data_IF_404321731790
#
_entry.id   IF_404321731790
#
_cell.length_a   1.000
_cell.length_b   1.000
_cell.length_c   1.000
_cell.angle_alpha   90.00
_cell.angle_beta   90.00
_cell.angle_gamma   90.00
#
_symmetry.space_group_name_H-M   'P 1'
#
loop_
_entity.id
_entity.type
_entity.pdbx_description
1 polymer ?
#
# COMPACT_ATOMS: atom_id res chain seq x y z
N UNK A 1 -18.92 31.51 -10.76
CA UNK A 1 -17.49 30.86 -10.71
C UNK A 1 -16.56 30.60 -9.97
N UNK A 2 -16.24 30.89 -8.70
CA UNK A 2 -15.52 31.20 -7.71
C UNK A 2 -15.51 30.05 -6.88
N UNK A 3 -16.47 29.34 -6.46
CA UNK A 3 -16.72 28.52 -5.30
C UNK A 3 -15.99 26.89 -5.51
N UNK A 4 -15.34 26.37 -7.11
CA UNK A 4 -15.27 25.32 -7.08
C UNK A 4 -13.26 25.14 -7.31
N UNK A 5 -12.69 26.23 -7.37
CA UNK A 5 -11.38 26.22 -6.74
C UNK A 5 -10.70 26.36 -5.14
N UNK A 6 -11.57 26.66 -4.27
CA UNK A 6 -11.28 27.02 -2.87
C UNK A 6 -11.13 25.92 -2.14
N UNK A 7 -12.53 24.98 -2.89
CA UNK A 7 -12.20 23.05 -1.60
C UNK A 7 -11.27 22.44 -2.60
N UNK A 8 -10.49 22.57 -3.71
CA UNK A 8 -9.72 21.71 -4.07
C UNK A 8 -8.49 21.94 -3.73
N UNK A 9 -8.05 23.30 -3.23
CA UNK A 9 -6.94 23.71 -2.34
C UNK A 9 -6.67 22.88 -0.74
N UNK A 10 -8.06 22.97 -0.24
CA UNK A 10 -8.49 23.12 1.34
C UNK A 10 -8.17 21.11 1.22
N UNK A 11 -8.64 20.33 0.31
CA UNK A 11 -8.12 18.92 0.44
C UNK A 11 -6.78 18.59 0.44
N UNK A 12 -5.88 19.61 -0.29
CA UNK A 12 -4.88 19.00 -0.54
C UNK A 12 -4.17 19.32 1.52
N UNK A 13 -4.18 20.13 1.81
CA UNK A 13 -4.18 20.42 3.52
C UNK A 13 -4.27 19.51 4.23
N UNK A 14 -5.87 18.75 3.90
CA UNK A 14 -5.96 17.96 4.61
C UNK A 14 -5.19 16.46 4.68
N UNK A 15 -4.72 16.20 3.22
CA UNK A 15 -4.11 15.03 3.25
C UNK A 15 -2.72 14.61 3.88
N UNK A 16 -2.17 15.90 3.94
CA UNK A 16 -0.55 15.67 4.39
C UNK A 16 -0.76 15.68 6.40
N UNK A 17 -2.11 14.89 6.80
CA UNK A 17 -1.88 14.93 8.36
C UNK A 17 -1.67 13.56 9.30
N UNK A 18 -1.39 12.25 8.35
CA UNK A 18 -0.80 11.61 9.31
C UNK A 18 0.17 10.65 8.62
N UNK A 19 1.09 10.95 8.90
CA UNK A 19 2.37 9.91 8.80
C UNK A 19 2.51 9.28 9.95
N UNK A 20 3.12 8.35 10.12
CA UNK A 20 3.34 7.70 11.23
C UNK A 20 3.93 8.32 12.40
N UNK A 21 3.60 8.43 13.63
CA UNK A 21 3.86 9.10 14.51
C UNK A 21 5.54 8.94 15.04
N UNK A 22 6.46 9.46 14.41
CA UNK A 22 8.04 9.35 14.55
C UNK A 22 8.32 10.78 15.65
N UNK A 23 8.83 10.91 16.46
CA UNK A 23 8.88 12.14 17.09
C UNK A 23 10.19 13.17 16.21
N UNK A 24 9.48 14.46 15.40
CA UNK A 24 10.12 14.99 15.30
C UNK A 24 9.52 16.48 15.10
N UNK A 25 10.27 17.73 14.74
CA UNK A 25 10.04 18.69 15.72
C UNK A 25 8.82 19.66 14.72
N UNK A 26 7.69 20.17 15.27
CA UNK A 26 6.00 20.63 15.21
C UNK A 26 6.67 21.94 14.09
N UNK A 27 8.06 22.84 14.81
CA UNK A 27 8.46 24.02 13.68
C UNK A 27 8.92 23.19 12.35
N UNK A 28 9.18 22.47 11.93
CA UNK A 28 9.73 21.62 10.67
C UNK A 28 8.38 21.79 9.79
N UNK A 29 7.54 20.75 10.37
CA UNK A 29 6.01 20.72 9.71
C UNK A 29 5.70 22.23 9.79
N UNK A 30 5.14 23.04 11.02
CA UNK A 30 4.87 24.00 10.59
C UNK A 30 5.07 24.98 9.39
N UNK A 31 7.09 24.78 9.30
CA UNK A 31 7.16 25.68 8.05
C UNK A 31 6.93 25.09 6.71
N UNK A 32 7.28 24.20 6.78
CA UNK A 32 6.86 22.67 5.47
C UNK A 32 5.44 23.68 5.15
N UNK A 33 4.31 23.96 6.04
CA UNK A 33 3.03 23.90 5.53
C UNK A 33 2.67 26.01 5.68
N UNK A 34 3.60 26.82 5.68
CA UNK A 34 3.49 28.17 5.86
C UNK A 34 4.24 28.88 4.78
N UNK A 35 5.38 28.28 4.88
CA UNK A 35 6.41 29.08 3.80
C UNK A 35 7.86 27.77 3.97
N UNK A 36 7.52 27.22 2.51
CA UNK A 36 8.72 26.64 1.95
C UNK A 36 10.58 26.42 2.09
N UNK A 37 10.33 27.78 1.47
CA UNK A 37 12.07 28.49 1.79
C UNK A 37 12.09 28.34 3.43
N UNK A 38 11.31 28.79 4.35
CA UNK A 38 12.02 28.88 5.96
C UNK A 38 12.14 27.80 5.98
N UNK A 39 11.13 26.16 5.67
CA UNK A 39 11.12 25.20 5.67
C UNK A 39 12.67 24.51 5.38
N UNK A 40 13.11 24.59 4.25
CA UNK A 40 14.38 24.60 4.16
C UNK A 40 15.81 24.84 4.87
N UNK A 41 15.82 26.02 4.95
CA UNK A 41 16.57 27.00 5.79
C UNK A 41 16.31 26.71 6.99
N UNK A 42 15.84 25.93 7.75
CA UNK A 42 15.61 24.96 9.19
C UNK A 42 16.13 24.16 8.84
N UNK A 43 15.54 23.06 8.07
CA UNK A 43 15.80 21.99 7.75
C UNK A 43 17.66 21.63 7.19
N UNK A 44 18.20 22.90 6.70
CA UNK A 44 19.74 22.90 6.91
C UNK A 44 20.18 23.13 8.02
N UNK A 45 19.51 24.23 8.92
CA UNK A 45 20.24 24.31 10.52
C UNK A 45 20.30 22.75 11.33
N UNK A 46 19.02 21.95 10.71
CA UNK A 46 18.98 20.55 11.20
C UNK A 46 19.98 20.32 11.16
N UNK A 47 20.28 19.79 10.09
CA UNK A 47 21.61 18.73 9.40
C UNK A 47 22.91 19.19 9.77
N UNK A 48 23.26 20.17 10.06
CA UNK A 48 24.14 20.21 10.83
C UNK A 48 24.29 20.67 12.35
N UNK A 49 23.64 20.00 12.98
CA UNK A 49 23.50 19.70 14.42
C UNK A 49 24.31 17.90 14.64
N UNK A 50 25.50 18.29 15.37
CA UNK A 50 26.29 16.85 16.16
C UNK A 50 25.35 15.72 16.60
N UNK A 51 25.47 14.87 16.21
CA UNK A 51 25.15 13.60 16.52
C UNK A 51 23.60 13.19 16.55
N UNK A 52 23.27 13.72 15.38
CA UNK A 52 21.68 13.57 14.91
C UNK A 52 21.93 11.88 14.19
N UNK A 53 20.86 11.58 14.55
CA UNK A 53 20.45 9.59 14.04
C UNK A 53 20.45 9.84 12.86
N UNK A 54 20.80 8.67 11.93
CA UNK A 54 20.44 8.33 10.65
C UNK A 54 19.02 8.12 10.22
N UNK A 55 18.25 7.87 10.91
CA UNK A 55 16.72 8.21 10.90
C UNK A 55 16.10 9.28 11.01
N UNK A 56 16.57 10.34 12.09
CA UNK A 56 15.93 11.83 12.01
C UNK A 56 16.37 12.34 10.50
N UNK A 57 17.92 12.17 10.52
CA UNK A 57 18.49 12.91 9.49
C UNK A 57 17.99 12.43 7.80
N UNK A 58 17.65 11.04 8.02
CA UNK A 58 16.48 11.01 6.65
C UNK A 58 15.09 11.44 6.50
N UNK A 59 14.61 11.84 7.99
CA UNK A 59 13.35 12.90 7.97
C UNK A 59 13.46 14.02 7.16
N UNK A 60 14.70 14.81 8.34
CA UNK A 60 14.47 16.14 8.13
C UNK A 60 15.07 16.12 6.08
N UNK A 61 15.77 15.15 5.59
CA UNK A 61 16.40 15.87 3.93
C UNK A 61 14.75 15.46 3.13
N UNK A 62 13.97 14.42 3.61
CA UNK A 62 12.70 14.29 3.23
C UNK A 62 11.98 15.72 2.88
N UNK A 63 11.85 16.29 4.38
CA UNK A 63 10.97 17.30 4.44
C UNK A 63 12.20 18.41 3.33
N UNK A 64 13.00 18.59 3.35
CA UNK A 64 13.68 19.70 2.59
C UNK A 64 13.46 19.41 1.07
N UNK A 65 13.56 18.07 0.72
CA UNK A 65 13.48 17.68 -0.22
C UNK A 65 12.09 17.82 -1.09
N UNK A 66 10.73 17.93 -0.20
CA UNK A 66 9.62 18.28 -0.34
C UNK A 66 9.52 19.50 -0.57
N UNK A 67 10.18 20.41 0.39
CA UNK A 67 10.43 22.05 0.16
C UNK A 67 10.67 22.28 -0.68
N UNK A 68 11.43 21.53 -1.66
CA UNK A 68 12.46 22.00 -3.25
C UNK A 68 11.12 22.01 -4.12
N UNK A 69 10.39 20.91 -4.30
CA UNK A 69 9.00 19.70 -4.67
C UNK A 69 8.51 21.33 -4.88
N UNK A 70 7.70 22.26 -4.09
CA UNK A 70 6.95 22.87 -3.69
C UNK A 70 7.33 24.18 -4.38
N UNK A 71 8.80 24.29 -4.18
CA UNK A 71 9.50 25.53 -5.24
C UNK A 71 9.55 25.37 -6.44
N UNK A 72 9.70 24.26 -6.99
CA UNK A 72 9.85 23.60 -8.03
C UNK A 72 11.44 23.43 -8.67
N UNK A 73 12.03 23.34 -7.56
CA UNK A 73 13.80 23.09 -7.52
C UNK A 73 13.95 21.65 -7.83
N UNK A 74 13.76 21.12 -8.83
CA UNK A 74 13.97 19.21 -9.05
C UNK A 74 15.18 19.01 -9.04
N UNK A 75 16.57 19.38 -9.40
CA UNK A 75 17.16 19.01 -9.26
C UNK A 75 17.94 19.22 -7.90
N UNK A 76 17.59 19.97 -6.96
CA UNK A 76 17.73 20.02 -5.55
C UNK A 76 16.64 18.90 -4.65
N UNK A 77 15.72 18.32 -5.43
CA UNK A 77 15.07 16.88 -4.81
C UNK A 77 15.83 16.21 -5.25
N UNK A 78 16.33 16.03 -5.90
CA UNK A 78 17.33 14.93 -6.61
C UNK A 78 18.12 14.44 -5.97
N UNK A 79 19.17 16.16 -5.89
CA UNK A 79 20.51 15.85 -4.75
C UNK A 79 20.14 15.28 -3.28
N UNK A 80 18.97 16.19 -2.88
CA UNK A 80 18.69 15.29 -1.82
C UNK A 80 17.93 14.27 -1.34
N UNK A 81 17.30 13.54 -2.39
CA UNK A 81 17.20 12.18 -2.21
C UNK A 81 18.44 11.14 -2.20
N UNK A 82 18.97 11.32 -3.09
CA UNK A 82 20.64 11.43 -3.16
C UNK A 82 21.46 11.02 -2.14
N UNK A 83 21.29 12.18 -0.94
CA UNK A 83 22.02 12.15 0.05
C UNK A 83 20.93 10.94 1.23
N UNK A 84 20.07 10.80 1.05
CA UNK A 84 18.97 9.81 1.57
C UNK A 84 19.76 8.74 1.24
N UNK A 85 20.00 8.17 0.38
CA UNK A 85 20.60 6.87 -0.97
C UNK A 85 21.42 6.81 0.01
N UNK A 86 22.62 7.69 0.32
CA UNK A 86 24.03 7.27 0.70
C UNK A 86 23.63 6.92 1.87
N UNK A 87 22.67 7.16 2.92
CA UNK A 87 22.67 6.84 4.33
C UNK A 87 21.58 5.21 4.32
N UNK A 88 20.81 5.32 3.25
CA UNK A 88 19.77 4.11 3.63
C UNK A 88 19.42 4.04 1.93
N UNK A 89 20.49 3.07 1.26
CA UNK A 89 20.42 2.74 -0.51
C UNK A 89 19.32 2.03 -0.14
N UNK A 90 18.04 1.34 0.72
CA UNK A 90 17.48 0.53 0.49
C UNK A 90 15.79 1.11 0.62
N UNK A 91 15.85 2.69 1.48
CA UNK A 91 15.01 3.21 1.90
C UNK A 91 13.81 3.48 0.75
N UNK A 92 12.81 2.70 0.96
CA UNK A 92 11.63 3.04 0.96
C UNK A 92 10.42 4.25 1.34
N UNK A 93 9.87 4.85 0.33
CA UNK A 93 8.62 5.92 0.48
C UNK A 93 7.75 5.61 1.03
N UNK A 94 7.07 5.66 2.34
CA UNK A 94 5.79 5.74 2.65
C UNK A 94 4.77 6.06 2.18
N UNK A 95 3.76 5.78 1.69
CA UNK A 95 2.68 6.42 0.63
C UNK A 95 2.64 7.25 -0.11
N UNK A 96 1.35 7.50 -0.69
CA UNK A 96 0.90 9.19 -0.96
C UNK A 96 0.78 10.32 -0.54
N UNK A 97 1.22 10.27 1.13
CA UNK A 97 0.67 11.55 1.87
C UNK A 97 2.05 12.32 1.93
N UNK A 98 2.60 12.61 0.55
CA UNK A 98 3.91 13.20 0.89
C UNK A 98 4.40 13.90 -0.50
N UNK A 99 3.08 15.00 -0.43
CA UNK A 99 3.51 15.92 -1.45
C UNK A 99 4.40 16.03 -3.07
N UNK A 100 3.98 14.81 -3.66
CA UNK A 100 4.82 13.95 -4.11
C UNK A 100 6.20 14.27 -5.25
N UNK A 101 7.25 13.95 -4.39
CA UNK A 101 8.42 13.75 -4.60
C UNK A 101 8.34 12.19 -5.52
N UNK A 102 7.65 11.51 -6.15
CA UNK A 102 8.11 10.46 -6.32
C UNK A 102 8.58 9.49 -7.61
N UNK A 103 8.78 10.79 -8.65
CA UNK A 103 9.12 10.85 -9.68
C UNK A 103 10.78 10.88 -9.51
N UNK A 104 11.26 11.44 -9.00
CA UNK A 104 12.55 12.08 -8.35
C UNK A 104 13.03 10.95 -7.27
N UNK A 105 12.16 10.70 -6.38
CA UNK A 105 12.33 9.07 -5.51
C UNK A 105 12.55 7.80 -6.64
N UNK A 106 11.94 7.71 -7.75
CA UNK A 106 11.81 6.15 -8.66
C UNK A 106 13.47 6.47 -9.64
N UNK A 107 13.49 7.98 -9.99
CA UNK A 107 14.74 7.97 -10.75
C UNK A 107 16.25 7.70 -9.34
N UNK A 108 16.13 7.85 -8.19
CA UNK A 108 17.54 7.52 -7.09
C UNK A 108 17.24 6.16 -7.15
N UNK A 109 16.00 5.84 -6.13
CA UNK A 109 15.99 4.45 -5.72
C UNK A 109 15.88 3.23 -6.49
N UNK A 110 14.88 3.58 -7.71
CA UNK A 110 14.54 2.20 -8.60
C UNK A 110 15.39 1.82 -9.24
N UNK A 111 16.54 1.99 -9.60
CA UNK A 111 17.61 0.77 -9.99
C UNK A 111 17.91 0.33 -8.88
N UNK A 112 18.19 0.50 -7.69
CA UNK A 112 18.10 -0.57 -6.40
C UNK A 112 17.01 -1.25 -5.90
N UNK A 113 16.02 -0.83 -6.36
CA UNK A 113 14.44 -1.88 -5.99
C UNK A 113 14.58 -2.91 -6.64
N UNK A 114 15.09 -2.74 -8.66
CA UNK A 114 15.24 -4.01 -9.61
C UNK A 114 16.35 -4.45 -8.76
N UNK A 115 17.19 -4.76 -8.05
CA UNK A 115 18.65 -5.77 -8.15
C UNK A 115 18.25 -6.10 -6.46
N UNK A 116 17.62 -7.01 -6.02
CA UNK A 116 17.54 -7.54 -4.66
C UNK A 116 17.95 -9.14 -4.82
N UNK A 117 19.10 -9.65 -5.41
CA UNK A 117 19.06 -11.10 -6.00
C UNK A 117 19.08 -11.86 -4.73
N UNK A 118 17.84 -13.08 -5.30
CA UNK A 118 17.54 -13.82 -4.00
C UNK A 118 16.13 -13.42 -3.23
N UNK A 119 15.65 -12.74 -3.87
CA UNK A 119 14.52 -12.28 -3.24
C UNK A 119 13.40 -11.60 -4.50
N UNK A 120 12.41 -12.80 -5.14
CA UNK A 120 11.44 -12.02 -5.79
C UNK A 120 9.97 -11.31 -5.63
N UNK A 121 10.40 -10.08 -6.28
CA UNK A 121 9.32 -8.95 -5.84
C UNK A 121 8.41 -9.33 -6.61
N UNK A 122 7.45 -9.16 -5.93
CA UNK A 122 5.56 -9.77 -6.58
C UNK A 122 4.91 -8.29 -6.20
N UNK A 123 3.85 -8.19 -7.40
CA UNK A 123 3.25 -7.03 -7.38
C UNK A 123 1.89 -7.87 -7.45
N UNK A 124 0.77 -8.27 -6.67
CA UNK A 124 -0.56 -8.88 -6.45
C UNK A 124 -1.86 -7.63 -6.87
N UNK A 125 -1.98 -7.72 -8.12
CA UNK A 125 -3.20 -6.68 -8.54
C UNK A 125 -4.57 -7.36 -7.94
N UNK A 126 -5.48 -6.56 -7.44
CA UNK A 126 -7.09 -6.71 -7.59
C UNK A 126 -7.58 -7.60 -8.47
N UNK A 127 -8.61 -8.63 -8.34
CA UNK A 127 -9.19 -9.22 -8.68
C UNK A 127 -10.49 -8.04 -9.85
N UNK A 128 -10.03 -8.93 -11.16
CA UNK A 128 -11.01 -7.95 -11.94
C UNK A 128 -12.33 -8.72 -11.96
N UNK A 129 -13.15 -8.27 -11.25
CA UNK A 129 -14.73 -8.81 -11.61
C UNK A 129 -15.11 -8.97 -12.86
N UNK A 130 -15.67 -9.74 -13.29
CA UNK A 130 -16.05 -10.26 -14.76
C UNK A 130 -17.13 -11.04 -15.02
N UNK A 131 -18.30 -10.77 -12.97
CA UNK A 131 -19.25 -11.39 -12.84
C UNK A 131 -20.47 -9.99 -13.87
N UNK A 132 -21.28 -10.76 -14.35
CA UNK A 132 -22.63 -9.83 -14.89
C UNK A 132 -23.79 -10.33 -14.08
N UNK A 133 -24.64 -9.10 -13.76
CA UNK A 133 -25.94 -9.72 -13.61
C UNK A 133 -26.12 -9.11 -12.61
N UNK A 134 -27.14 -9.12 -11.04
CA UNK A 134 -27.65 -9.27 -10.01
C UNK A 134 -26.55 -9.37 -8.88
N UNK A 135 -25.72 -10.07 -9.61
CA UNK A 135 -24.67 -10.67 -8.34
C UNK A 135 -23.36 -9.71 -8.51
N UNK A 136 -23.48 -8.94 -9.60
CA UNK A 136 -21.70 -7.92 -9.34
C UNK A 136 -21.51 -7.78 -8.40
N UNK A 137 -22.57 -6.00 -7.57
CA UNK A 137 -22.35 -5.63 -6.57
C UNK A 137 -21.25 -6.99 -5.33
N UNK A 138 -21.88 -7.81 -5.09
CA UNK A 138 -21.34 -8.72 -4.11
C UNK A 138 -19.92 -9.14 -4.24
N UNK A 139 -19.65 -9.58 -5.85
CA UNK A 139 -18.73 -10.10 -6.25
C UNK A 139 -17.67 -8.91 -6.09
N UNK A 140 -17.80 -8.03 -6.42
CA UNK A 140 -17.16 -6.46 -6.40
C UNK A 140 -16.31 -6.35 -4.62
N UNK A 141 -17.25 -6.91 -3.95
CA UNK A 141 -16.97 -6.64 -2.85
C UNK A 141 -15.99 -7.93 -2.07
N UNK A 142 -16.13 -8.66 -2.63
CA UNK A 142 -15.56 -9.99 -2.48
C UNK A 142 -14.30 -10.46 -2.94
N UNK A 143 -14.31 -9.54 -4.42
CA UNK A 143 -13.12 -8.99 -5.14
C UNK A 143 -11.62 -9.00 -4.48
N UNK A 144 -12.20 -7.65 -3.65
CA UNK A 144 -11.39 -6.98 -2.80
C UNK A 144 -10.68 -7.70 -1.41
N UNK A 145 -11.74 -8.85 -0.77
CA UNK A 145 -11.02 -9.94 0.02
C UNK A 145 -10.16 -10.79 -0.73
N UNK A 146 -10.24 -11.15 -1.32
CA UNK A 146 -9.79 -11.80 -1.97
C UNK A 146 -8.52 -11.86 -2.24
N UNK A 147 -8.46 -10.35 -2.94
CA UNK A 147 -6.66 -9.75 -3.19
C UNK A 147 -6.43 -9.98 -1.59
N UNK A 148 -6.56 -9.33 -0.81
CA UNK A 148 -5.75 -9.35 0.52
C UNK A 148 -5.88 -10.90 1.06
N UNK A 149 -6.43 -11.49 0.78
CA UNK A 149 -6.04 -13.01 1.13
C UNK A 149 -5.53 -14.11 0.81
N UNK A 150 -5.24 -13.42 -0.87
CA UNK A 150 -4.31 -13.85 -2.04
C UNK A 150 -2.74 -13.28 -1.18
N UNK A 151 -2.44 -11.84 -1.16
CA UNK A 151 -1.80 -11.01 -0.56
C UNK A 151 -1.00 -11.97 0.60
N UNK A 152 -2.22 -11.85 1.58
CA UNK A 152 -1.32 -12.66 3.19
C UNK A 152 -1.20 -13.81 2.84
N UNK A 153 -1.62 -15.20 2.33
CA UNK A 153 -0.91 -15.93 1.56
C UNK A 153 0.11 -16.32 1.01
N UNK A 154 0.46 -15.62 -0.39
CA UNK A 154 1.56 -15.12 -0.19
C UNK A 154 3.43 -14.63 0.98
N UNK A 155 2.79 -13.45 1.24
CA UNK A 155 3.67 -12.88 2.42
C UNK A 155 4.05 -13.99 3.40
N UNK A 156 2.98 -14.74 3.92
CA UNK A 156 3.08 -15.45 5.39
C UNK A 156 3.35 -16.94 4.85
N UNK A 157 3.34 -17.20 3.76
CA UNK A 157 4.25 -18.98 2.89
C UNK A 157 5.21 -18.61 2.11
N UNK A 158 5.82 -17.78 2.19
CA UNK A 158 7.06 -17.13 0.93
C UNK A 158 7.87 -16.38 1.21
N UNK A 159 9.44 -16.43 1.12
CA UNK A 159 9.98 -15.55 1.05
C UNK A 159 10.00 -14.08 -0.35
N UNK A 160 8.95 -14.20 -0.92
CA UNK A 160 8.60 -12.68 -1.79
C UNK A 160 8.07 -11.56 -0.86
N UNK A 161 8.97 -10.80 -1.58
CA UNK A 161 8.23 -9.17 -1.13
C UNK A 161 7.19 -8.70 -2.05
N UNK A 162 6.17 -8.43 -1.37
CA UNK A 162 5.46 -8.03 -2.07
C UNK A 162 5.11 -6.69 -1.99
N UNK A 163 5.21 -6.01 -3.00
CA UNK A 163 4.56 -4.95 -3.74
C UNK A 163 3.07 -4.27 -3.14
N UNK A 164 2.56 -3.27 -2.26
CA UNK A 164 1.42 -3.10 -1.82
C UNK A 164 0.36 -2.42 -2.94
N UNK A 165 -0.65 -2.66 -3.30
CA UNK A 165 -1.36 -2.16 -3.86
C UNK A 165 -1.73 -0.39 -3.82
N UNK A 166 -1.48 0.00 -3.10
CA UNK A 166 -1.73 1.63 -2.79
C UNK A 166 -0.40 2.07 -4.04
N UNK A 167 0.70 1.82 -3.79
CA UNK A 167 1.64 1.93 -4.29
C UNK A 167 1.61 2.03 -5.83
N UNK A 168 1.51 0.87 -6.32
CA UNK A 168 0.78 0.89 -7.79
C UNK A 168 0.08 2.06 -8.16
N UNK A 169 -1.30 2.04 -7.38
CA UNK A 169 -2.02 3.37 -7.63
C UNK A 169 -1.61 4.45 -7.64
N UNK A 170 -0.64 4.86 -6.83
CA UNK A 170 0.47 5.87 -6.82
C UNK A 170 1.10 6.58 -8.08
N UNK A 171 1.70 5.25 -8.29
CA UNK A 171 3.01 5.12 -9.59
C UNK A 171 1.69 5.74 -10.31
N UNK A 172 0.80 5.14 -10.63
CA UNK A 172 0.09 5.27 -12.14
C UNK A 172 -0.42 6.86 -11.96
N UNK A 173 -1.11 7.26 -10.87
CA UNK A 173 -1.63 8.50 -10.29
C UNK A 173 -0.40 9.74 -11.05
N UNK A 174 0.65 9.50 -10.22
CA UNK A 174 2.08 10.50 -10.69
C UNK A 174 2.32 10.59 -12.19
N UNK A 175 2.27 9.44 -12.96
CA UNK A 175 2.89 9.66 -13.97
C UNK A 175 1.26 9.34 -15.85
N UNK A 176 0.30 10.09 -14.53
CA UNK A 176 -0.83 10.40 -15.48
C UNK A 176 -1.23 9.32 -16.40
N UNK A 177 -0.99 8.05 -16.52
CA UNK A 177 -0.82 6.74 -17.11
C UNK A 177 -2.26 6.70 -17.65
N UNK A 178 -2.80 6.60 -18.61
CA UNK A 178 -3.85 6.87 -19.52
C UNK A 178 -4.76 6.01 -19.27
N UNK A 179 -4.87 4.57 -18.97
CA UNK A 179 -5.58 3.84 -18.43
C UNK A 179 -5.19 3.02 -17.48
N UNK A 180 -5.59 3.13 -16.63
CA UNK A 180 -5.48 2.51 -14.97
C UNK A 180 -6.14 0.95 -15.02
N UNK A 181 -6.69 0.34 -16.54
CA UNK A 181 -7.08 -0.78 -16.40
C UNK A 181 -6.37 -1.73 -17.13
N UNK A 182 -5.03 -0.55 -18.30
CA UNK A 182 -4.33 -1.38 -18.95
C UNK A 182 -3.47 -1.96 -18.54
N UNK A 183 -3.22 -3.79 -19.06
CA UNK A 183 -2.11 -4.12 -18.57
C UNK A 183 -0.85 -4.18 -18.70
N UNK A 184 -0.22 -3.82 -19.75
CA UNK A 184 0.46 -3.09 -20.12
C UNK A 184 1.23 -1.90 -19.26
N UNK A 185 0.22 -1.14 -19.39
CA UNK A 185 0.68 0.39 -17.88
C UNK A 185 0.87 -0.27 -17.02
N UNK A 186 0.01 -1.16 -16.01
CA UNK A 186 0.36 -1.74 -14.52
C UNK A 186 1.09 -2.40 -14.73
N UNK A 187 2.10 -3.49 -15.91
CA UNK A 187 3.09 -4.14 -15.57
C UNK A 187 4.23 -2.85 -15.72
N UNK A 188 4.25 -1.90 -16.17
CA UNK A 188 5.42 -0.89 -16.27
C UNK A 188 5.73 -0.14 -15.05
N UNK A 189 4.18 0.11 -14.29
CA UNK A 189 3.80 0.57 -12.78
C UNK A 189 5.07 -0.11 -11.76
N UNK A 190 4.91 -1.46 -11.66
CA UNK A 190 5.26 -2.57 -11.19
C UNK A 190 6.58 -2.75 -11.10
N UNK A 191 6.69 -2.76 -12.18
CA UNK A 191 8.37 -2.73 -12.59
C UNK A 191 9.21 -1.40 -12.09
N UNK A 192 8.19 0.05 -12.42
CA UNK A 192 9.13 0.96 -11.75
C UNK A 192 8.98 0.84 -9.94
N UNK A 193 8.31 0.34 -9.50
CA UNK A 193 8.50 -0.04 -8.01
C UNK A 193 9.45 -1.06 -7.75
N UNK A 194 10.36 -1.71 -8.78
CA UNK A 194 11.17 -2.72 -8.79
C UNK A 194 10.59 -4.17 -8.67
N UNK A 195 9.49 -4.92 -8.90
CA UNK A 195 8.60 -5.80 -9.31
C UNK A 195 9.21 -6.51 -10.27
N UNK A 196 9.60 -7.77 -9.69
CA UNK A 196 10.30 -8.61 -11.05
C UNK A 196 8.79 -9.46 -11.63
N UNK A 197 7.67 -9.78 -11.05
CA UNK A 197 6.44 -10.41 -11.34
C UNK A 197 5.12 -9.92 -10.82
N UNK A 198 3.96 -9.73 -11.80
CA UNK A 198 3.15 -9.22 -11.90
C UNK A 198 2.10 -10.42 -11.40
N UNK A 199 1.15 -10.28 -10.58
CA UNK A 199 -0.34 -11.06 -10.57
C UNK A 199 -1.29 -10.73 -10.83
N UNK A 200 -1.95 -11.22 -11.85
CA UNK A 200 -3.10 -10.40 -12.50
C UNK A 200 -4.76 -11.96 -12.15
N UNK A 201 -5.21 -11.46 -11.03
CA UNK A 201 -6.54 -11.99 -11.26
C UNK A 201 -7.73 -11.78 -11.78
N UNK A 202 -8.85 -12.74 -12.00
CA UNK A 202 -9.65 -12.44 -12.37
C UNK A 202 -10.62 -13.69 -11.90
N UNK A 203 -12.06 -12.89 -11.68
CA UNK A 203 -12.96 -13.53 -11.22
C UNK A 203 -14.24 -13.60 -12.09
N UNK A 204 -14.96 -14.67 -12.34
CA UNK A 204 -15.79 -14.96 -13.24
C UNK A 204 -17.01 -15.75 -12.95
N UNK A 205 -18.47 -15.36 -13.72
CA UNK A 205 -19.25 -16.60 -12.65
C UNK A 205 -19.51 -16.77 -14.05
N UNK A 206 -19.93 -18.75 -14.37
CA UNK A 206 -20.47 -19.50 -15.43
C UNK A 206 -21.14 -20.47 -15.01
N UNK A 207 -22.52 -20.10 -15.19
CA UNK A 207 -24.00 -21.05 -14.46
C UNK A 207 -23.74 -20.57 -13.14
N UNK A 208 -23.62 -22.02 -11.85
CA UNK A 208 -23.55 -21.86 -11.03
C UNK A 208 -21.84 -22.06 -10.62
N UNK A 209 -20.96 -22.12 -11.46
CA UNK A 209 -19.37 -22.38 -11.06
C UNK A 209 -19.11 -20.54 -11.03
N UNK A 210 -18.11 -20.76 -9.91
CA UNK A 210 -17.64 -19.15 -9.90
C UNK A 210 -16.10 -19.82 -10.29
N UNK A 211 -14.90 -19.20 -10.96
CA UNK A 211 -14.18 -19.18 -12.01
C UNK A 211 -13.23 -18.26 -11.34
N UNK A 212 -12.03 -18.19 -10.30
CA UNK A 212 -11.32 -17.46 -10.65
C UNK A 212 -9.55 -18.06 -11.36
N UNK A 213 -9.22 -16.90 -11.86
CA UNK A 213 -7.95 -17.11 -13.12
C UNK A 213 -7.04 -16.13 -12.31
N UNK A 214 -5.76 -16.98 -12.17
CA UNK A 214 -4.59 -15.67 -11.99
C UNK A 214 -3.29 -16.22 -12.91
N UNK A 215 -2.97 -15.37 -13.55
CA UNK A 215 -1.72 -15.20 -14.65
C UNK A 215 0.23 -14.17 -14.02
N UNK A 216 0.61 -14.82 -13.99
CA UNK A 216 1.70 -14.41 -13.27
C UNK A 216 2.85 -14.00 -14.80
N UNK A 217 3.34 -12.41 -14.71
CA UNK A 217 3.79 -11.85 -15.81
C UNK A 217 4.69 -11.57 -15.33
N UNK A 218 6.30 -11.75 -16.25
CA UNK A 218 7.25 -10.90 -15.48
C UNK A 218 7.25 -9.54 -16.24
N UNK A 219 7.72 -8.68 -15.16
CA UNK A 219 7.27 -7.21 -15.76
C UNK A 219 8.59 -7.44 -16.63
N UNK A 220 9.97 -7.25 -16.95
CA UNK A 220 11.38 -7.35 -17.74
C UNK A 220 10.87 -8.05 -19.20
N UNK A 221 10.08 -8.58 -19.95
CA UNK A 221 10.29 -9.25 -20.53
C UNK A 221 8.21 -9.57 -21.28
N UNK A 222 7.64 -8.86 -20.08
CA UNK A 222 5.98 -9.54 -20.55
C UNK A 222 5.78 -10.68 -20.92
N UNK A 223 6.37 -11.43 -20.24
CA UNK A 223 6.07 -13.14 -20.68
C UNK A 223 5.37 -13.20 -19.25
N UNK A 224 4.51 -14.57 -19.62
CA UNK A 224 3.66 -15.24 -18.62
C UNK A 224 4.41 -16.10 -18.13
N UNK A 225 4.61 -15.97 -16.91
CA UNK A 225 5.72 -17.12 -16.15
C UNK A 225 4.46 -18.58 -15.60
N UNK A 226 3.36 -18.62 -15.62
CA UNK A 226 2.39 -19.46 -14.98
C UNK A 226 0.92 -19.14 -15.51
N UNK A 227 -0.12 -19.80 -14.95
CA UNK A 227 -1.03 -19.54 -14.90
C UNK A 227 -2.02 -20.69 -14.25
N UNK A 228 -2.90 -19.90 -12.94
CA UNK A 228 -3.51 -20.81 -12.19
C UNK A 228 -4.92 -20.31 -12.21
N UNK A 229 -5.66 -21.85 -11.89
CA UNK A 229 -7.05 -21.58 -11.68
C UNK A 229 -7.83 -22.35 -10.73
N UNK A 230 -8.84 -21.81 -10.09
CA UNK A 230 -9.48 -22.29 -9.07
C UNK A 230 -11.06 -22.49 -9.43
N UNK A 231 -12.14 -23.59 -9.19
CA UNK A 231 -13.12 -23.11 -9.35
C UNK A 231 -14.27 -23.94 -7.98
N UNK A 232 -15.27 -23.22 -8.17
CA UNK A 232 -16.22 -23.40 -6.66
C UNK A 232 -17.28 -23.06 -7.07
N UNK A 233 -18.59 -23.62 -6.39
CA UNK A 233 -19.60 -23.28 -6.32
C UNK A 233 -20.07 -22.59 -4.79
N UNK A 234 -21.26 -21.87 -5.82
CA UNK A 234 -21.93 -21.23 -3.45
C UNK A 234 -21.68 -19.72 -3.73
N UNK A 235 -21.51 -19.11 -2.73
CA UNK A 235 -21.85 -17.31 -1.81
C UNK A 235 -19.84 -17.37 -2.41
N UNK A 236 -19.56 -16.00 -2.21
CA UNK A 236 -18.25 -15.76 -2.50
C UNK A 236 -17.33 -16.01 -1.02
N UNK A 237 -18.10 -16.41 -0.24
CA UNK A 237 -17.34 -16.84 1.52
C UNK A 237 -16.76 -18.41 0.88
N UNK A 238 -17.15 -18.92 -0.16
CA UNK A 238 -16.84 -20.32 -0.38
C UNK A 238 -15.42 -20.35 -1.34
N UNK A 239 -14.84 -19.22 -1.65
CA UNK A 239 -13.75 -19.06 -2.81
C UNK A 239 -12.94 -18.88 -1.58
N UNK A 240 -12.75 -17.90 -0.24
CA UNK A 240 -11.28 -18.43 0.22
C UNK A 240 -10.58 -19.24 0.76
N UNK A 241 -10.98 -20.84 1.23
CA UNK A 241 -10.51 -22.14 0.72
C UNK A 241 -9.37 -22.16 -0.38
N UNK A 242 -10.06 -21.77 -1.13
CA UNK A 242 -9.67 -21.68 -2.96
C UNK A 242 -8.76 -20.77 -3.21
N UNK A 243 -8.86 -19.13 -2.80
CA UNK A 243 -7.96 -18.66 -2.90
C UNK A 243 -6.33 -19.14 -2.42
N UNK A 244 -6.71 -19.82 -1.10
CA UNK A 244 -5.15 -20.11 -0.25
C UNK A 244 -4.54 -21.53 -0.89
N UNK A 245 -5.91 -22.04 -2.06
CA UNK A 245 -5.27 -23.24 -2.97
C UNK A 245 -4.32 -22.28 -3.70
N UNK A 246 -5.40 -21.40 -4.24
CA UNK A 246 -4.29 -20.54 -5.50
C UNK A 246 -3.19 -19.59 -5.54
N UNK A 247 -2.90 -18.96 -4.02
CA UNK A 247 -1.62 -18.77 -3.45
C UNK A 247 -0.63 -19.66 -3.44
N UNK A 248 -0.80 -20.74 -3.08
CA UNK A 248 0.19 -22.17 -3.00
C UNK A 248 0.46 -22.10 -4.33
N UNK A 249 -0.42 -22.68 -5.27
CA UNK A 249 -0.19 -22.56 -6.65
C UNK A 249 0.56 -21.72 -7.21
N UNK A 250 0.67 -20.16 -6.85
CA UNK A 250 1.17 -19.22 -7.71
C UNK A 250 2.55 -19.24 -7.20
N UNK A 251 2.76 -19.54 -5.88
CA UNK A 251 4.26 -19.44 -5.01
C UNK A 251 5.09 -20.62 -5.87
N UNK A 252 4.78 -21.56 -6.14
CA UNK A 252 5.32 -22.53 -7.03
C UNK A 252 5.86 -22.43 -8.08
N UNK A 253 4.61 -21.16 -9.20
CA UNK A 253 5.42 -20.65 -10.50
C UNK A 253 6.66 -19.92 -10.08
N UNK A 254 6.18 -19.24 -9.08
CA UNK A 254 7.06 -17.78 -8.49
C UNK A 254 8.25 -18.58 -8.03
N UNK A 255 8.87 -19.98 -8.05
CA UNK A 255 9.78 -20.61 -7.60
C UNK A 255 10.44 -20.17 -5.68
N UNK A 256 8.79 -19.58 -4.89
CA UNK A 256 9.50 -19.07 -3.97
C UNK A 256 9.55 -20.09 -2.42
N UNK A 257 10.43 -19.47 -1.77
CA UNK A 257 10.32 -21.42 -1.02
C UNK A 257 9.33 -20.98 -0.27
N UNK A 258 8.91 -22.12 0.05
CA UNK A 258 7.26 -21.97 0.60
C UNK A 258 8.04 -22.85 2.27
N UNK A 259 7.49 -21.73 2.80
CA UNK A 259 7.98 -21.68 4.32
C UNK A 259 6.62 -22.14 4.93
N UNK A 260 6.55 -23.40 5.59
CA UNK A 260 5.72 -24.09 5.90
C UNK A 260 4.53 -23.69 6.99
N UNK A 261 4.55 -22.59 7.85
CA UNK A 261 3.93 -21.62 8.68
C UNK A 261 2.70 -21.06 8.01
N UNK A 262 1.67 -22.29 7.85
CA UNK A 262 0.33 -22.35 7.50
C UNK A 262 -0.40 -21.22 8.24
N UNK A 263 -1.14 -20.28 7.92
CA UNK A 263 -2.31 -19.66 9.15
C UNK A 263 -3.12 -20.16 9.53
N UNK A 264 -3.11 -20.60 10.93
CA UNK A 264 -4.14 -20.84 11.99
C UNK A 264 -5.50 -20.36 11.05
N UNK A 265 -7.19 -21.43 11.96
CA UNK A 265 -8.00 -20.55 11.90
C UNK A 265 -8.45 -19.13 12.24
N UNK A 266 -7.65 -19.36 13.70
CA UNK A 266 -7.86 -17.80 14.52
C UNK A 266 -7.43 -16.39 13.88
N UNK A 267 -6.16 -16.93 12.87
CA UNK A 267 -5.62 -15.76 12.01
C UNK A 267 -7.10 -15.25 11.03
N UNK A 268 -7.69 -16.39 10.49
CA UNK A 268 -8.48 -15.87 9.74
C UNK A 268 -9.81 -15.42 9.94
N UNK A 269 -10.09 -15.56 10.60
CA UNK A 269 -11.47 -14.77 11.75
C UNK A 269 -11.06 -12.90 12.35
N UNK A 270 -9.42 -13.03 12.19
CA UNK A 270 -9.15 -12.07 12.59
C UNK A 270 -8.92 -10.70 11.04
N UNK A 271 -8.22 -11.44 9.96
CA UNK A 271 -8.55 -10.75 8.72
C UNK A 271 -10.07 -10.58 8.62
N UNK A 272 -10.64 -11.30 8.81
CA UNK A 272 -12.18 -11.16 8.31
C UNK A 272 -12.91 -9.29 9.00
N UNK A 273 -12.37 -9.75 10.56
CA UNK A 273 -12.56 -8.40 11.59
C UNK A 273 -11.99 -7.37 10.78
N UNK A 274 -10.79 -7.38 10.64
CA UNK A 274 -9.65 -6.50 9.89
C UNK A 274 -10.65 -5.93 8.84
N UNK A 275 -10.82 -6.81 7.76
CA UNK A 275 -11.52 -6.12 6.44
C UNK A 275 -12.67 -5.43 7.05
N UNK A 276 -13.51 -5.93 7.64
CA UNK A 276 -14.76 -5.08 8.30
C UNK A 276 -14.45 -3.29 9.33
N UNK A 277 -13.44 -3.52 9.94
CA UNK A 277 -12.82 -2.42 10.51
C UNK A 277 -12.27 -1.18 9.03
N UNK A 278 -11.96 -1.35 8.11
CA UNK A 278 -11.56 -1.27 6.93
C UNK A 278 -13.06 -0.63 6.25
N UNK A 279 -13.69 -1.49 6.16
CA UNK A 279 -15.44 -1.19 5.27
C UNK A 279 -15.68 0.61 6.35
N UNK A 280 -15.98 0.15 7.63
CA UNK A 280 -16.03 1.01 8.66
C UNK A 280 -15.65 2.41 8.31
N UNK A 281 -14.41 2.57 8.17
CA UNK A 281 -13.43 3.64 8.08
C UNK A 281 -14.12 4.53 6.27
N UNK A 282 -14.20 3.50 5.51
CA UNK A 282 -14.45 3.80 4.00
C UNK A 282 -15.92 4.26 4.31
N UNK A 283 -16.81 3.99 5.15
CA UNK A 283 -18.09 4.61 5.69
C UNK A 283 -18.43 5.56 6.44
N UNK A 284 -17.04 6.07 7.53
CA UNK A 284 -17.16 7.79 8.27
C UNK A 284 -17.52 6.81 9.39
N UNK A 285 -17.33 5.61 9.77
CA UNK A 285 -17.65 5.23 11.30
C UNK A 285 -17.07 5.02 11.60
N UNK A 286 -15.48 5.53 12.43
CA UNK A 286 -14.88 5.30 13.32
C UNK A 286 -15.34 4.20 14.48
N UNK A 287 -16.35 4.89 15.16
CA UNK A 287 -16.53 3.40 16.36
C UNK A 287 -16.57 2.08 15.95
N UNK A 288 -17.64 1.46 14.69
CA UNK A 288 -17.49 0.81 14.20
C UNK A 288 -16.28 -0.16 13.77
N UNK A 289 -15.44 0.75 13.06
CA UNK A 289 -13.86 0.31 12.31
C UNK A 289 -13.29 0.14 13.85
N UNK A 290 -13.48 0.49 15.02
CA UNK A 290 -12.29 0.33 16.30
C UNK A 290 -13.09 -0.91 17.09
N UNK A 291 -13.93 -1.25 16.79
CA UNK A 291 -14.57 -2.76 17.64
C UNK A 291 -14.39 -3.77 16.60
N UNK A 292 -14.48 -3.60 15.20
CA UNK A 292 -13.75 -4.27 14.10
C UNK A 292 -12.67 -4.73 14.65
N UNK A 293 -11.69 -3.82 14.32
CA UNK A 293 -9.94 -3.88 14.60
C UNK A 293 -9.56 -4.22 15.95
N UNK A 294 -10.12 -4.17 16.91
CA UNK A 294 -10.29 -4.66 18.57
C UNK A 294 -10.64 -6.43 18.63
N UNK A 295 -11.60 -6.72 17.23
CA UNK A 295 -12.25 -8.16 17.86
C UNK A 295 -11.01 -9.07 16.75
N UNK A 296 -10.36 -8.15 15.40
CA UNK A 296 -9.36 -8.83 14.83
C UNK A 296 -7.94 -8.86 15.60
N UNK A 297 -7.28 -8.04 16.95
CA UNK A 297 -6.39 -8.25 17.33
C UNK A 297 -6.81 -9.44 18.76
N UNK A 298 -7.94 -9.51 19.15
CA UNK A 298 -8.31 -10.70 20.22
C UNK A 298 -8.21 -11.81 19.55
N UNK A 299 -8.46 -12.38 18.22
CA UNK A 299 -8.20 -13.78 17.55
C UNK A 299 -7.04 -13.69 17.16
N UNK A 300 -6.25 -12.75 16.18
CA UNK A 300 -4.45 -12.62 16.72
C UNK A 300 -3.97 -11.69 17.17
N UNK A 301 -3.66 -11.78 18.03
CA UNK A 301 -2.66 -10.83 18.96
C UNK A 301 -1.31 -10.27 18.20
N UNK A 302 -0.99 -10.98 17.44
CA UNK A 302 0.83 -10.78 16.69
C UNK A 302 0.29 -10.12 15.55
N UNK A 303 -1.25 -9.77 15.03
CA UNK A 303 -1.65 -8.69 13.63
C UNK A 303 -1.20 -7.40 13.48
N UNK A 304 0.11 -7.57 13.08
CA UNK A 304 0.68 -5.94 13.01
C UNK A 304 -0.35 -4.96 12.08
N UNK A 305 -1.07 -5.21 11.30
CA UNK A 305 -1.91 -4.26 10.40
C UNK A 305 -3.34 -3.76 11.04
N UNK A 306 -3.75 -5.14 12.04
CA UNK A 306 -4.60 -4.51 12.71
C UNK A 306 -4.33 -4.02 14.03
N UNK A 307 -3.24 -4.32 14.40
CA UNK A 307 -2.40 -3.17 15.92
C UNK A 307 -2.04 -1.88 15.16
N UNK A 308 -1.82 -1.33 14.42
CA UNK A 308 -1.19 -0.23 13.69
C UNK A 308 -2.51 0.52 13.44
N UNK A 309 -3.47 -0.09 13.69
CA UNK A 309 -4.55 0.54 12.70
C UNK A 309 -5.53 0.88 14.25
N UNK A 310 -5.36 -0.07 15.12
CA UNK A 310 -6.07 0.03 16.60
C UNK A 310 -5.39 1.55 16.95
N UNK A 311 -4.02 1.22 16.87
CA UNK A 311 -3.65 2.69 17.81
C UNK A 311 -3.72 4.04 17.27
N UNK A 312 -3.89 4.07 15.63
CA UNK A 312 -4.52 5.02 15.16
C UNK A 312 -5.72 5.80 15.32
N UNK A 313 -6.54 4.61 15.82
CA UNK A 313 -7.92 4.99 16.08
C UNK A 313 -7.68 4.97 17.68
N UNK A 314 -7.42 4.35 18.27
CA UNK A 314 -6.88 4.96 19.56
C UNK A 314 -6.65 6.08 19.98
N UNK A 315 -5.77 6.94 19.22
CA UNK A 315 -5.30 8.71 19.40
C UNK A 315 -6.12 9.42 18.39
N UNK A 316 -7.33 8.96 18.03
CA UNK A 316 -8.06 9.84 16.71
C UNK A 316 -9.57 10.78 18.17
N UNK A 317 -9.42 11.57 17.27
CA UNK A 317 -10.43 12.86 18.05
C UNK A 317 -11.58 12.10 18.58
N UNK A 318 -12.40 10.81 18.24
CA UNK A 318 -13.94 10.66 18.01
C UNK A 318 -13.87 9.80 19.69
N UNK A 319 -12.73 9.35 20.16
CA UNK A 319 -12.51 8.77 21.80
C UNK A 319 -12.72 9.96 22.18
N UNK A 320 -12.52 11.52 22.31
CA UNK A 320 -12.83 12.49 23.00
C UNK A 320 -14.61 12.85 23.08
N UNK A 321 -14.77 12.14 22.41
CA UNK A 321 -16.76 12.70 21.92
C UNK A 321 -17.61 11.82 23.31
N UNK A 322 -16.79 10.64 23.69
CA UNK A 322 -17.10 10.14 24.87
C UNK A 322 -18.34 9.13 24.97
N UNK A 323 -18.17 8.36 23.70
CA UNK A 323 -18.65 6.82 23.84
C UNK A 323 -17.67 6.11 24.53
N UNK A 324 -17.82 5.49 25.23
CA UNK A 324 -17.54 4.14 25.98
C UNK A 324 -17.73 2.83 25.44
N UNK A 325 -16.92 1.85 25.03
CA UNK A 325 -17.29 0.52 24.30
C UNK A 325 -17.43 0.02 25.76
N UNK A 326 -18.96 -0.75 25.77
CA UNK A 326 -19.66 -2.06 27.09
C UNK A 326 -19.25 -2.94 26.28
#
# INVERSE_FOLDING_TARGET
MDRILAVSVFLLLLGGLVGPATAFDPEIRRAYQTDPRACVELCETYLETPGLSDSSRIDVLLFQARAYHLLGERDRVVETLRKVATIDPDYELDGPAHGSIWREYLEVFGPALKHRPGISTVAVFDFKNCVTGDDREEWEGAAVVFARKLQGTLESSTTLDLVERERIDHVLQEFQLADLQDEATRVRAGEMLGAQSMVFTEVAKLDKDIVIVARVVETETSKILGTEEVVFRGSSSNGLPEIEKLGRALAEVLRAKVDEASLGANQYDAWVEYGRAMDSLRSGSEAQAFRHVSAALEQDPKFSQARTLFENLEGSAWMAEGVTPR
#
